data_IF_418535994433
#
_entry.id   IF_418535994433
#
_cell.length_a   1.000
_cell.length_b   1.000
_cell.length_c   1.000
_cell.angle_alpha   90.00
_cell.angle_beta   90.00
_cell.angle_gamma   90.00
#
_symmetry.space_group_name_H-M   'P 1'
#
loop_
_entity.id
_entity.type
_entity.pdbx_description
1 polymer ?
#
# COMPACT_ATOMS: atom_id res chain seq x y z
N UNK A 1 -11.10 22.75 2.81
CA UNK A 1 -10.83 21.81 4.03
C UNK A 1 -10.64 22.81 5.34
N UNK A 2 -10.85 22.74 6.58
CA UNK A 2 -10.47 23.23 7.84
C UNK A 2 -9.03 23.40 7.89
N UNK A 3 -8.84 24.27 8.46
CA UNK A 3 -7.44 25.11 8.72
C UNK A 3 -6.88 23.49 8.89
N UNK A 4 -7.38 23.55 10.66
CA UNK A 4 -6.91 22.43 11.46
C UNK A 4 -6.73 20.88 10.96
N UNK A 5 -7.52 20.11 9.89
CA UNK A 5 -7.13 19.18 9.10
C UNK A 5 -5.56 19.21 8.07
N UNK A 6 -5.95 20.71 7.46
CA UNK A 6 -4.72 21.12 6.82
C UNK A 6 -3.16 20.80 7.35
N UNK A 7 -3.49 21.42 8.77
CA UNK A 7 -2.21 21.65 10.02
C UNK A 7 -1.98 20.01 10.27
N UNK A 8 -2.91 19.01 10.47
CA UNK A 8 -2.56 17.94 10.49
C UNK A 8 -2.06 16.71 9.54
N UNK A 9 -2.75 17.35 8.64
CA UNK A 9 -2.18 16.29 7.45
C UNK A 9 -0.75 16.98 6.77
N UNK A 10 -0.51 17.75 7.24
CA UNK A 10 1.49 18.20 6.94
C UNK A 10 2.29 18.47 7.88
N UNK A 11 1.93 18.10 9.51
CA UNK A 11 2.74 18.08 10.23
C UNK A 11 4.21 17.03 9.96
N UNK A 12 4.79 17.67 10.27
CA UNK A 12 6.26 16.50 10.38
C UNK A 12 6.30 15.60 11.73
N UNK A 13 5.71 16.09 12.57
CA UNK A 13 5.60 15.93 13.96
C UNK A 13 4.79 14.29 13.86
N UNK A 14 3.59 14.20 12.97
CA UNK A 14 2.96 13.24 12.93
C UNK A 14 3.37 11.99 12.15
N UNK A 15 4.55 12.61 11.17
CA UNK A 15 5.25 11.40 10.30
C UNK A 15 6.42 10.82 10.95
N UNK A 16 7.09 11.70 11.85
CA UNK A 16 8.30 11.02 12.81
C UNK A 16 7.23 10.17 13.76
N UNK A 17 6.22 10.76 14.77
CA UNK A 17 5.26 9.90 15.44
C UNK A 17 4.95 8.64 15.03
N UNK A 18 4.44 8.48 13.67
CA UNK A 18 4.51 7.23 12.66
C UNK A 18 5.24 6.21 12.79
N UNK A 19 6.45 6.95 12.21
CA UNK A 19 7.67 6.13 11.63
C UNK A 19 8.13 5.63 13.68
N UNK A 20 8.56 6.41 14.47
CA UNK A 20 9.00 5.86 15.25
C UNK A 20 7.92 4.45 16.10
N UNK A 21 6.46 5.03 15.87
CA UNK A 21 5.84 3.69 16.33
C UNK A 21 6.03 2.38 15.50
N UNK A 22 6.14 2.81 14.35
CA UNK A 22 6.14 1.43 13.31
C UNK A 22 7.48 0.69 13.86
N UNK A 23 8.35 1.30 13.67
CA UNK A 23 9.80 1.08 14.22
C UNK A 23 9.85 0.65 14.92
N UNK A 24 9.42 1.19 16.42
CA UNK A 24 9.49 0.63 17.97
C UNK A 24 8.93 -0.60 17.86
N UNK A 25 7.93 -0.60 17.73
CA UNK A 25 6.80 -2.06 17.07
C UNK A 25 7.74 -3.08 16.92
N UNK A 26 8.51 -2.98 15.28
CA UNK A 26 9.14 -3.85 14.93
C UNK A 26 10.10 -4.57 15.96
N UNK A 27 10.91 -3.35 16.39
CA UNK A 27 12.45 -3.54 17.43
C UNK A 27 11.55 -4.48 18.36
N UNK A 28 10.88 -3.91 19.17
CA UNK A 28 10.26 -4.76 20.53
C UNK A 28 9.63 -6.01 20.60
N UNK A 29 8.89 -6.16 18.99
CA UNK A 29 8.33 -7.90 18.54
C UNK A 29 9.56 -8.29 18.76
N UNK A 30 10.67 -7.95 17.90
CA UNK A 30 11.60 -8.75 17.04
C UNK A 30 11.49 -8.96 16.33
N UNK A 31 10.61 -8.26 14.90
CA UNK A 31 10.45 -8.89 14.05
C UNK A 31 11.22 -8.55 12.99
N UNK A 32 12.20 -7.31 13.32
CA UNK A 32 13.31 -7.17 12.44
C UNK A 32 14.60 -8.23 11.97
N UNK A 33 14.32 -8.77 12.99
CA UNK A 33 15.33 -10.01 13.10
C UNK A 33 14.76 -11.24 12.43
N UNK A 34 13.44 -11.61 12.46
CA UNK A 34 12.80 -12.36 11.92
C UNK A 34 13.51 -12.52 10.30
N UNK A 35 13.71 -14.03 9.88
CA UNK A 35 14.35 -14.32 8.77
C UNK A 35 13.11 -15.18 7.75
N UNK A 36 13.05 -15.35 7.05
CA UNK A 36 12.14 -16.50 5.87
C UNK A 36 11.74 -17.79 6.10
N UNK A 37 12.63 -17.97 6.61
CA UNK A 37 13.12 -19.71 6.94
C UNK A 37 11.77 -19.98 7.97
N UNK A 38 11.28 -18.87 8.80
CA UNK A 38 10.60 -18.88 10.37
C UNK A 38 8.87 -18.81 9.68
N UNK A 39 8.90 -18.33 8.39
CA UNK A 39 7.39 -18.60 7.92
C UNK A 39 6.70 -19.12 6.98
N UNK A 40 8.04 -19.76 6.09
CA UNK A 40 7.71 -20.60 4.77
C UNK A 40 9.14 -21.53 4.68
N UNK A 41 8.84 -22.69 3.72
CA UNK A 41 9.37 -23.90 3.88
C UNK A 41 9.98 -23.72 2.30
N UNK A 42 11.02 -23.40 1.86
CA UNK A 42 11.13 -23.05 0.84
C UNK A 42 12.71 -23.61 0.33
N UNK A 43 13.12 -24.20 1.17
CA UNK A 43 14.63 -24.88 1.43
C UNK A 43 16.01 -23.60 1.86
N UNK A 44 16.60 -23.99 2.22
CA UNK A 44 17.79 -23.46 2.91
C UNK A 44 18.26 -21.85 2.78
N UNK A 45 17.74 -21.92 1.40
CA UNK A 45 18.22 -20.08 1.59
C UNK A 45 17.35 -19.06 1.57
N UNK A 46 16.27 -19.39 1.86
CA UNK A 46 15.14 -18.79 3.07
C UNK A 46 15.76 -18.57 4.58
N UNK A 47 16.83 -18.95 5.24
CA UNK A 47 17.36 -18.72 6.29
C UNK A 47 18.56 -17.29 6.12
N UNK A 48 18.72 -17.33 4.52
CA UNK A 48 19.84 -16.07 4.58
C UNK A 48 18.72 -14.29 4.39
N UNK A 49 17.34 -14.93 3.86
CA UNK A 49 16.86 -13.54 3.74
C UNK A 49 16.16 -12.58 4.73
N UNK A 50 17.23 -11.76 5.19
CA UNK A 50 16.11 -10.59 6.53
C UNK A 50 14.84 -10.18 6.41
N UNK A 51 14.28 -11.17 5.98
CA UNK A 51 12.32 -10.89 5.65
C UNK A 51 11.87 -9.55 6.74
N UNK A 52 12.51 -10.03 8.07
CA UNK A 52 12.11 -8.28 9.19
C UNK A 52 12.24 -7.09 8.84
N UNK A 53 13.55 -7.02 8.23
CA UNK A 53 13.98 -5.97 7.58
C UNK A 53 13.38 -5.29 6.39
N UNK A 54 13.57 -6.35 5.02
CA UNK A 54 12.40 -6.18 4.26
C UNK A 54 11.36 -5.98 4.07
N UNK A 55 10.19 -6.38 5.43
CA UNK A 55 8.69 -6.27 5.43
C UNK A 55 8.78 -4.78 6.23
N UNK A 56 9.75 -4.30 7.08
CA UNK A 56 9.57 -3.21 8.00
C UNK A 56 10.25 -1.85 7.09
N UNK A 57 10.86 -2.27 5.85
CA UNK A 57 11.00 -1.42 4.73
C UNK A 57 10.29 -1.12 4.13
N UNK A 58 9.56 -1.79 2.99
CA UNK A 58 8.49 -2.14 2.95
C UNK A 58 7.22 -1.25 3.39
N UNK A 59 6.80 -1.26 4.51
CA UNK A 59 5.56 -0.64 5.54
C UNK A 59 6.05 0.89 4.99
N UNK A 60 7.57 1.45 5.21
CA UNK A 60 8.20 2.04 5.19
C UNK A 60 8.35 3.19 3.82
N UNK A 61 8.33 2.35 2.49
CA UNK A 61 7.67 2.76 1.08
C UNK A 61 6.11 2.68 1.00
N UNK A 62 5.38 2.24 1.85
CA UNK A 62 4.02 2.17 1.91
C UNK A 62 3.35 3.73 2.30
N UNK A 63 4.03 4.26 3.44
CA UNK A 63 3.59 5.83 4.30
C UNK A 63 3.85 6.33 3.32
N UNK A 64 5.18 6.68 3.05
CA UNK A 64 5.76 7.16 2.02
C UNK A 64 4.94 7.58 0.58
N UNK A 65 4.31 6.50 0.09
CA UNK A 65 3.48 6.70 -0.48
C UNK A 65 2.14 7.41 -0.35
N UNK A 66 1.86 6.68 0.81
CA UNK A 66 0.53 7.56 0.84
C UNK A 66 0.58 9.22 1.48
N UNK A 67 1.49 9.26 2.15
CA UNK A 67 2.01 10.87 2.76
C UNK A 67 2.29 11.18 1.61
N UNK A 68 3.03 11.32 0.27
CA UNK A 68 2.81 11.82 -0.88
C UNK A 68 1.80 11.97 -1.71
N UNK A 69 1.18 11.11 -1.90
CA UNK A 69 -0.53 11.47 -2.59
C UNK A 69 -1.10 11.74 -1.82
N UNK A 70 -1.10 12.30 -0.22
CA UNK A 70 -2.00 13.22 0.73
C UNK A 70 -1.55 14.83 0.20
N UNK A 71 -0.14 14.61 -0.04
CA UNK A 71 0.59 16.09 -0.41
C UNK A 71 -0.10 16.43 -1.73
N UNK A 72 -1.10 15.86 -2.57
CA UNK A 72 -0.55 16.35 -4.03
C UNK A 72 0.19 15.57 -4.59
N UNK A 73 1.34 15.19 -4.75
CA UNK A 73 2.90 14.93 -5.11
C UNK A 73 2.79 13.21 -6.04
N UNK A 74 3.29 13.55 -6.98
CA UNK A 74 3.26 12.78 -8.17
C UNK A 74 3.95 11.58 -7.37
N UNK A 75 4.65 11.97 -6.85
CA UNK A 75 6.00 10.43 -6.22
C UNK A 75 5.29 9.50 -4.74
N UNK A 76 3.50 10.15 -4.57
CA UNK A 76 2.84 9.00 -4.13
C UNK A 76 2.42 8.06 -4.87
N UNK A 77 2.44 7.89 -5.77
CA UNK A 77 1.86 6.78 -6.85
C UNK A 77 3.02 6.28 -6.98
N UNK A 78 4.18 6.49 -7.97
CA UNK A 78 5.42 6.15 -7.57
C UNK A 78 6.06 5.37 -6.61
N UNK A 79 6.02 5.75 -5.43
CA UNK A 79 6.17 4.70 -4.14
C UNK A 79 5.20 3.58 -4.23
N UNK A 80 3.87 4.04 -4.57
CA UNK A 80 2.76 3.00 -4.61
C UNK A 80 3.25 2.11 -5.81
N UNK A 81 3.77 2.12 -6.93
CA UNK A 81 3.97 1.00 -7.38
C UNK A 81 5.05 -0.03 -7.00
N UNK A 82 6.23 0.62 -6.34
CA UNK A 82 6.77 0.05 -5.71
C UNK A 82 6.70 -0.88 -4.67
N UNK A 83 5.51 -0.44 -3.87
CA UNK A 83 5.41 -0.86 -2.40
C UNK A 83 4.42 -2.11 -3.22
N UNK A 84 3.32 -1.86 -4.31
CA UNK A 84 2.89 -2.87 -4.73
C UNK A 84 3.51 -4.31 -5.45
N UNK A 85 4.56 -4.00 -5.92
CA UNK A 85 5.39 -5.19 -6.71
C UNK A 85 6.29 -5.49 -5.26
N UNK A 86 6.39 -4.74 -4.48
CA UNK A 86 7.29 -5.66 -3.04
C UNK A 86 6.42 -6.33 -2.15
N UNK A 87 5.00 -5.61 -1.93
CA UNK A 87 4.54 -6.55 -0.98
C UNK A 87 3.96 -7.46 -1.52
N UNK A 88 3.76 -7.34 -3.13
CA UNK A 88 2.95 -8.72 -3.99
C UNK A 88 3.90 -10.18 -3.94
N UNK A 89 5.15 -9.76 -4.31
CA UNK A 89 6.75 -10.45 -3.90
C UNK A 89 6.76 -11.37 -2.52
N UNK A 90 6.61 -10.41 -1.35
CA UNK A 90 6.15 -10.86 -0.28
C UNK A 90 5.14 -11.92 0.23
N UNK A 91 3.99 -11.47 -0.21
CA UNK A 91 2.91 -12.23 -0.25
C UNK A 91 2.94 -13.34 -0.95
N UNK A 92 3.26 -13.41 -2.51
CA UNK A 92 3.62 -14.46 -2.95
C UNK A 92 4.37 -15.14 -2.54
N UNK A 93 5.29 -14.84 -1.83
CA UNK A 93 6.39 -15.85 -0.97
C UNK A 93 6.09 -15.95 0.15
N UNK A 94 4.69 -15.50 0.88
CA UNK A 94 4.35 -16.19 1.99
C UNK A 94 3.18 -17.30 1.33
N UNK A 95 2.87 -17.33 0.36
CA UNK A 95 1.71 -18.45 -0.15
C UNK A 95 0.30 -18.20 -0.64
N UNK A 96 0.14 -16.76 -0.59
CA UNK A 96 -1.06 -15.74 -0.92
C UNK A 96 -1.49 -16.27 -2.44
N UNK A 97 -2.42 -17.17 -2.63
CA UNK A 97 -3.17 -17.56 -3.64
C UNK A 97 -3.76 -15.91 -4.16
N UNK A 98 -4.36 -15.32 -3.85
CA UNK A 98 -4.89 -14.39 -3.99
C UNK A 98 -3.89 -13.77 -5.21
N UNK A 99 -2.87 -13.47 -4.70
CA UNK A 99 -1.70 -11.97 -5.04
C UNK A 99 -1.96 -12.06 -6.55
N UNK A 100 -2.05 -13.35 -7.68
CA UNK A 100 -1.82 -13.59 -9.06
C UNK A 100 -2.69 -12.31 -9.33
N UNK A 101 -3.68 -12.06 -8.73
CA UNK A 101 -4.93 -11.45 -9.26
C UNK A 101 -4.95 -9.98 -8.53
N UNK A 102 -4.74 -9.97 -7.24
CA UNK A 102 -4.85 -8.28 -6.90
C UNK A 102 -4.08 -7.39 -6.64
N UNK A 103 -2.51 -7.95 -6.98
CA UNK A 103 -1.34 -7.01 -7.37
C UNK A 103 -1.14 -6.53 -8.41
N UNK A 104 -1.66 -7.54 -9.90
CA UNK A 104 -1.26 -7.06 -10.87
C UNK A 104 -2.85 -5.68 -11.30
N UNK A 105 -3.88 -6.28 -10.96
CA UNK A 105 -5.17 -5.22 -10.53
C UNK A 105 -4.63 -3.88 -10.00
N UNK A 106 -4.13 -3.92 -9.00
CA UNK A 106 -3.68 -2.41 -7.90
C UNK A 106 -2.13 -2.16 -8.80
N UNK A 107 -1.69 -2.41 -9.44
CA UNK A 107 -0.54 -2.03 -10.84
C UNK A 107 -1.13 -1.26 -11.45
N UNK A 108 -2.15 -1.92 -12.37
CA UNK A 108 -2.76 -1.07 -13.54
C UNK A 108 -3.29 0.32 -12.39
N UNK A 109 -4.50 -0.27 -11.74
CA UNK A 109 -4.82 1.01 -11.13
C UNK A 109 -3.47 2.49 -10.61
N UNK A 110 -2.82 1.62 -10.07
CA UNK A 110 -1.61 3.48 -10.42
C UNK A 110 -1.11 3.36 -11.19
N UNK A 111 -0.36 2.53 -12.62
CA UNK A 111 -0.29 3.17 -13.32
C UNK A 111 -1.36 4.13 -14.21
N UNK A 112 -2.66 3.84 -14.35
CA UNK A 112 -3.77 4.32 -14.77
C UNK A 112 -3.81 5.80 -13.40
N UNK A 113 -3.62 5.98 -12.72
CA UNK A 113 -3.26 7.09 -11.39
C UNK A 113 -2.10 7.57 -11.99
N UNK A 114 -1.24 7.14 -12.01
CA UNK A 114 0.17 8.02 -12.63
C UNK A 114 -0.19 8.45 -14.01
N UNK A 115 -0.75 7.82 -14.52
CA UNK A 115 -1.28 8.61 -16.62
C UNK A 115 -1.97 9.33 -16.25
N UNK A 116 -2.66 9.74 -15.51
CA UNK A 116 -4.23 10.87 -15.61
C UNK A 116 -3.36 12.12 -14.50
N UNK A 117 -3.16 11.61 -13.41
CA UNK A 117 -1.87 12.79 -12.80
C UNK A 117 -0.85 13.67 -13.42
N UNK A 118 -0.03 12.68 -13.85
CA UNK A 118 0.50 13.42 -15.76
C UNK A 118 -0.37 14.30 -16.64
N UNK A 119 -1.23 13.62 -16.75
CA UNK A 119 -2.21 14.85 -17.61
C UNK A 119 -2.64 16.04 -16.77
N UNK A 120 -2.74 16.04 -15.24
CA UNK A 120 -3.35 16.80 -14.69
C UNK A 120 -2.60 17.92 -14.18
N UNK A 121 -2.83 19.51 -14.03
CA UNK A 121 -2.19 20.13 -12.99
C UNK A 121 -1.46 20.02 -11.70
N UNK A 122 -0.06 20.00 -11.53
CA UNK A 122 0.57 20.03 -10.07
C UNK A 122 -0.25 20.52 -9.19
N UNK A 123 -0.06 19.37 -7.76
CA UNK A 123 -1.27 20.38 -6.84
C UNK A 123 -2.43 20.75 -7.03
N UNK A 124 -3.29 20.40 -7.93
CA UNK A 124 -4.22 20.81 -7.95
C UNK A 124 -5.69 19.30 -7.58
N UNK A 125 -6.37 19.03 -6.76
CA UNK A 125 -7.47 17.97 -7.43
C UNK A 125 -8.17 17.96 -8.65
N UNK A 126 -8.90 16.98 -9.07
CA UNK A 126 -9.59 16.93 -10.17
C UNK A 126 -10.96 17.56 -9.76
N UNK A 127 -11.23 18.54 -10.71
CA UNK A 127 -12.76 18.87 -10.41
C UNK A 127 -14.05 18.16 -10.78
N UNK A 128 -14.78 17.25 -9.69
CA UNK A 128 -15.50 16.88 -10.08
C UNK A 128 -16.88 17.35 -9.43
N UNK A 129 -18.41 17.41 -9.51
CA UNK A 129 -19.08 18.21 -9.13
C UNK A 129 -19.37 16.72 -8.27
N UNK A 130 -20.12 17.52 -6.23
CA UNK A 130 -20.34 16.82 -5.74
C UNK A 130 -21.54 15.17 -6.09
N UNK A 131 -22.29 15.60 -7.21
CA UNK A 131 -23.18 14.41 -7.57
C UNK A 131 -22.17 13.53 -7.54
N UNK A 132 -21.21 13.59 -8.76
CA UNK A 132 -20.46 12.94 -9.38
C UNK A 132 -19.84 12.24 -8.06
N UNK A 133 -18.84 13.28 -7.34
CA UNK A 133 -18.29 12.39 -6.53
C UNK A 133 -18.64 11.45 -5.57
N UNK A 134 -19.82 11.89 -5.43
CA UNK A 134 -21.18 10.58 -4.38
C UNK A 134 -21.12 9.12 -5.54
N UNK A 135 -21.95 9.35 -6.08
CA UNK A 135 -22.10 8.25 -7.32
C UNK A 135 -20.78 7.38 -7.67
N UNK A 136 -19.49 8.24 -7.87
CA UNK A 136 -18.28 7.46 -7.85
C UNK A 136 -17.72 6.77 -6.78
N UNK A 137 -18.12 7.15 -5.30
CA UNK A 137 -17.74 6.67 -4.09
C UNK A 137 -18.73 6.03 -3.88
N UNK A 138 -19.67 5.75 -4.27
CA UNK A 138 -20.77 4.27 -4.19
C UNK A 138 -20.22 3.14 -4.82
N UNK A 139 -20.21 3.54 -6.32
CA UNK A 139 -20.02 2.75 -6.95
C UNK A 139 -18.76 1.78 -6.97
N UNK A 140 -17.63 2.30 -6.88
CA UNK A 140 -16.41 2.08 -6.47
C UNK A 140 -15.91 1.58 -5.61
N UNK A 141 -16.38 1.88 -4.17
CA UNK A 141 -16.86 0.96 -3.67
C UNK A 141 -17.63 -0.35 -3.37
N UNK A 142 -18.62 -0.60 -4.05
CA UNK A 142 -19.39 -1.25 -4.49
C UNK A 142 -19.06 -2.60 -5.21
N UNK A 143 -18.12 -1.96 -6.37
CA UNK A 143 -16.90 -2.81 -7.07
C UNK A 143 -15.32 -3.61 -5.69
N UNK A 144 -15.22 -2.60 -5.29
CA UNK A 144 -14.03 -3.23 -4.31
C UNK A 144 -14.44 -4.05 -3.51
N UNK A 145 -15.47 -4.00 -3.05
CA UNK A 145 -16.52 -4.98 -2.06
C UNK A 145 -16.48 -6.08 -2.86
N UNK A 146 -16.95 -6.32 -3.95
CA UNK A 146 -17.39 -7.34 -4.49
C UNK A 146 -15.82 -8.00 -5.27
N UNK A 147 -14.72 -7.05 -5.60
CA UNK A 147 -13.92 -7.50 -6.15
C UNK A 147 -13.15 -8.03 -5.12
N UNK A 148 -12.73 -7.67 -3.47
CA UNK A 148 -12.31 -8.57 -1.98
C UNK A 148 -12.87 -9.69 -2.02
N UNK A 149 -14.76 -9.49 -1.66
CA UNK A 149 -15.23 -10.86 -1.55
C UNK A 149 -14.33 -11.96 -2.55
N UNK A 150 -14.53 -12.09 -3.97
CA UNK A 150 -14.25 -12.69 -5.02
C UNK A 150 -12.96 -13.32 -4.87
N UNK A 151 -12.03 -12.24 -4.54
CA UNK A 151 -10.42 -12.19 -4.13
C UNK A 151 -9.91 -13.28 -3.38
N UNK A 152 -10.98 -13.13 -2.37
CA UNK A 152 -10.45 -13.96 -0.87
C UNK A 152 -11.53 -15.18 -1.26
N UNK A 153 -12.20 -15.52 -1.77
CA UNK A 153 -12.82 -16.69 -1.92
C UNK A 153 -11.96 -17.43 -3.10
N UNK A 154 -11.05 -16.93 -4.09
CA UNK A 154 -9.72 -17.76 -4.58
C UNK A 154 -8.93 -17.90 -3.96
N UNK A 155 -8.60 -16.82 -3.08
CA UNK A 155 -7.63 -17.56 -1.85
C UNK A 155 -7.43 -18.20 -1.28
N UNK A 156 -9.08 -18.54 -0.57
CA UNK A 156 -9.11 -19.30 0.48
C UNK A 156 -9.77 -20.69 0.14
N UNK A 157 -10.49 -20.20 -1.50
CA UNK A 157 -11.25 -21.32 -1.71
C UNK A 157 -11.00 -22.46 -2.89
N UNK A 158 -9.55 -22.06 -3.01
CA UNK A 158 -8.90 -23.28 -3.50
C UNK A 158 -7.91 -24.11 -2.64
N UNK A 159 -8.48 -24.40 -1.85
CA UNK A 159 -8.31 -26.36 -1.21
C UNK A 159 -7.82 -27.15 -2.08
#
# INVERSE_FOLDING_TARGET
MKKSLKIFATSKWFDLFGVALVVGIAIASGYLNSRLDKFVDWGPWTALVPFGLISVTNVGISMLSTRFTGKLSKWGNYFGIVNTILSGAIDYILGNKAVIITYPVTFLIYTFAIKKWKASQEGRPNQMSQKQVKLAAIIISIIAFLFAFVTNYIGYGAR
#
